data_IF_290394268162
#
_entry.id   IF_290394268162
#
_cell.length_a   1.000
_cell.length_b   1.000
_cell.length_c   1.000
_cell.angle_alpha   90.00
_cell.angle_beta   90.00
_cell.angle_gamma   90.00
#
_symmetry.space_group_name_H-M   'P 1'
#
loop_
_entity.id
_entity.type
_entity.pdbx_description
1 polymer ?
#
# COMPACT_ATOMS: atom_id res chain seq x y z
N UNK A 1 8.40 -11.26 12.67
CA UNK A 1 7.10 -11.11 12.38
C UNK A 1 6.49 -11.09 11.92
N UNK A 2 5.11 -11.25 10.82
CA UNK A 2 4.28 -10.71 9.92
C UNK A 2 3.91 -9.30 10.16
N UNK A 3 3.53 -8.31 9.40
CA UNK A 3 3.10 -6.88 9.11
C UNK A 3 1.57 -7.37 9.23
N UNK A 4 0.68 -6.73 10.58
CA UNK A 4 -0.45 -6.62 10.76
C UNK A 4 -1.02 -5.61 9.37
N UNK A 5 -2.60 -6.31 9.28
CA UNK A 5 -3.14 -4.95 7.63
C UNK A 5 -3.11 -3.67 8.21
N UNK A 6 -3.32 -3.43 9.82
CA UNK A 6 -3.39 -2.17 10.22
C UNK A 6 -1.68 -1.45 10.14
N UNK A 7 -1.20 -2.02 10.45
CA UNK A 7 0.28 -1.45 10.19
C UNK A 7 0.96 -1.19 8.84
N UNK A 8 1.03 -2.13 7.79
CA UNK A 8 0.56 -1.50 6.05
C UNK A 8 -0.42 -1.16 5.83
N UNK A 9 -1.24 -0.28 6.48
CA UNK A 9 -2.49 0.95 5.91
C UNK A 9 -1.57 2.16 7.12
N UNK A 10 -1.09 2.14 8.08
CA UNK A 10 -0.43 3.36 8.63
C UNK A 10 0.97 3.08 7.61
N UNK A 11 1.90 2.68 7.16
CA UNK A 11 3.16 2.61 6.32
C UNK A 11 2.19 3.67 5.27
N UNK A 12 1.31 2.80 4.36
CA UNK A 12 0.88 3.22 3.25
C UNK A 12 0.91 4.80 2.93
N UNK A 13 0.06 5.35 4.16
CA UNK A 13 -0.42 6.50 4.22
C UNK A 13 0.97 7.49 4.00
N UNK A 14 1.68 7.42 5.13
CA UNK A 14 3.49 7.98 4.47
C UNK A 14 3.77 7.78 2.97
N UNK A 15 3.92 6.48 2.21
CA UNK A 15 4.31 6.35 1.39
C UNK A 15 3.17 6.91 0.69
N UNK A 16 1.91 7.51 0.59
CA UNK A 16 1.12 7.96 -0.52
C UNK A 16 1.36 9.18 -0.22
N UNK A 17 1.45 9.70 1.08
CA UNK A 17 2.09 11.68 0.97
C UNK A 17 2.93 11.83 0.77
N UNK A 18 4.32 10.68 0.47
CA UNK A 18 5.80 11.12 -0.03
C UNK A 18 5.24 11.03 -1.68
N UNK A 19 4.54 10.24 -2.32
CA UNK A 19 4.01 10.24 -3.54
C UNK A 19 3.39 11.04 -4.07
N UNK A 20 2.26 12.12 -3.04
CA UNK A 20 1.69 13.23 -3.93
C UNK A 20 2.47 14.70 -3.35
N UNK A 21 3.53 14.38 -2.67
CA UNK A 21 4.71 15.38 -2.26
C UNK A 21 5.66 15.62 -4.03
N UNK A 22 5.96 14.21 -4.40
CA UNK A 22 7.08 14.31 -5.86
C UNK A 22 5.87 14.62 -6.93
N UNK A 23 4.41 13.77 -6.74
CA UNK A 23 3.13 14.04 -8.02
C UNK A 23 2.09 14.52 -7.35
N UNK A 24 2.34 16.17 -7.20
CA UNK A 24 0.76 16.12 -6.15
C UNK A 24 -0.51 16.46 -6.92
N UNK A 25 -0.29 16.02 -8.74
CA UNK A 25 -1.06 15.75 -9.70
C UNK A 25 -2.48 14.65 -9.31
N UNK A 26 -1.92 13.45 -8.50
CA UNK A 26 -2.48 12.22 -8.16
C UNK A 26 -2.58 12.80 -7.12
N UNK A 27 -3.35 13.55 -6.49
CA UNK A 27 -4.29 14.21 -5.25
C UNK A 27 -5.81 14.26 -5.89
N UNK A 28 -6.14 13.10 -4.90
CA UNK A 28 -7.73 12.58 -5.63
C UNK A 28 -7.90 12.04 -6.76
N UNK A 29 -7.00 11.48 -7.15
CA UNK A 29 -6.93 10.23 -8.18
C UNK A 29 -6.77 9.06 -7.21
N UNK A 30 -8.41 7.97 -7.44
CA UNK A 30 -8.77 7.06 -6.86
C UNK A 30 -7.45 5.38 -7.31
N UNK A 31 -7.68 6.32 -8.49
CA UNK A 31 -7.65 4.74 -8.78
C UNK A 31 -6.16 4.52 -9.20
N UNK A 32 -5.30 5.47 -9.09
CA UNK A 32 -4.02 5.46 -8.99
C UNK A 32 -3.38 5.69 -7.36
N UNK A 33 -4.36 5.85 -6.17
CA UNK A 33 -3.82 5.36 -4.83
C UNK A 33 -4.08 4.03 -4.79
N UNK A 34 -5.12 3.61 -5.58
CA UNK A 34 -5.78 1.67 -5.01
C UNK A 34 -4.17 1.12 -5.70
N UNK A 35 -3.72 1.56 -6.88
CA UNK A 35 -2.95 0.58 -7.51
C UNK A 35 -1.62 1.39 -7.28
N UNK A 36 -1.28 2.18 -6.24
CA UNK A 36 -0.36 2.12 -5.54
C UNK A 36 0.04 1.49 -3.73
N UNK A 37 -1.20 1.39 -3.77
CA UNK A 37 -1.47 0.28 -2.33
C UNK A 37 -1.13 -1.25 -2.93
N UNK A 38 -1.63 -1.72 -4.22
CA UNK A 38 -1.55 -2.94 -4.30
C UNK A 38 0.27 -3.19 -4.84
N UNK A 39 0.68 -2.33 -5.05
CA UNK A 39 2.43 -2.51 -5.41
C UNK A 39 2.87 -2.45 -4.30
N UNK A 40 2.03 -1.41 -3.23
CA UNK A 40 3.49 -1.89 -2.08
C UNK A 40 2.95 -2.96 -1.21
N UNK A 41 1.71 -3.85 -1.58
CA UNK A 41 1.33 -4.82 -0.90
C UNK A 41 2.39 -6.02 -1.38
N UNK A 42 2.41 -5.78 -2.84
CA UNK A 42 3.24 -7.08 -3.73
C UNK A 42 4.79 -6.34 -3.07
N UNK A 43 5.07 -5.46 -2.56
CA UNK A 43 6.79 -5.31 -1.93
C UNK A 43 6.87 -5.72 -0.85
N UNK A 44 5.51 -5.74 0.02
CA UNK A 44 5.68 -5.89 1.32
C UNK A 44 6.00 -7.90 1.01
N UNK A 45 5.41 -8.49 0.48
CA UNK A 45 5.17 -9.49 0.19
C UNK A 45 6.58 -10.45 -0.59
N UNK A 46 7.30 -9.83 -1.55
CA UNK A 46 8.17 -9.79 -2.04
C UNK A 46 9.58 -9.73 -1.09
N UNK A 47 9.66 -8.64 -0.18
CA UNK A 47 9.85 -8.80 1.41
C UNK A 47 10.09 -10.03 2.37
N UNK A 48 8.89 -10.98 2.30
CA UNK A 48 8.65 -11.49 3.01
C UNK A 48 8.04 -11.06 4.56
N UNK A 49 7.57 -9.99 4.53
CA UNK A 49 7.04 -9.17 5.40
C UNK A 49 5.42 -9.09 5.49
N UNK A 50 4.86 -9.36 4.73
CA UNK A 50 3.37 -10.23 4.12
C UNK A 50 3.51 -11.48 3.76
N UNK A 51 2.72 -12.40 4.31
CA UNK A 51 2.64 -13.51 3.28
C UNK A 51 1.80 -13.29 2.44
N UNK A 52 2.06 -14.81 1.28
CA UNK A 52 0.81 -14.56 0.05
C UNK A 52 -0.56 -14.80 0.06
N UNK A 53 -0.93 -15.02 1.54
CA UNK A 53 -2.12 -15.55 1.85
C UNK A 53 -2.75 -14.01 2.59
N UNK A 54 -1.94 -13.62 3.24
CA UNK A 54 -2.19 -12.05 3.05
C UNK A 54 -2.25 -11.25 2.37
N UNK A 55 -1.19 -11.15 1.26
CA UNK A 55 -1.56 -10.30 0.16
C UNK A 55 -2.77 -10.88 -0.95
N UNK A 56 -3.07 -11.77 -1.06
CA UNK A 56 -4.12 -12.13 -1.88
C UNK A 56 -5.44 -11.89 -1.18
N UNK A 57 -5.62 -11.59 0.77
CA UNK A 57 -7.20 -11.68 0.85
C UNK A 57 -7.34 -10.05 1.54
N UNK A 58 -6.45 -9.25 1.54
CA UNK A 58 -6.41 -8.18 1.97
C UNK A 58 -6.95 -7.25 1.00
N UNK A 59 -8.52 -6.94 1.65
CA UNK A 59 -8.99 -6.26 0.71
C UNK A 59 -8.20 -4.94 0.44
N UNK A 60 -8.15 -3.91 -0.95
CA UNK A 60 -8.10 -2.85 -0.80
C UNK A 60 -9.18 -1.20 -0.30
N UNK A 61 -8.57 -0.66 0.64
CA UNK A 61 -9.77 0.10 1.06
C UNK A 61 -9.81 1.35 0.49
N UNK A 62 -9.22 1.63 -0.72
CA UNK A 62 -8.68 2.75 -1.86
C UNK A 62 -9.68 2.79 -3.15
#
# INVERSE_FOLDING_TARGET
MSTTKRQALREFKYVWESILSEQPNYKGDSIAKREAFNNFIDSLNEDGEVTDEQAATWTNPF
#
